data_IF_944483306126
#
_entry.id   IF_944483306126
#
_cell.length_a   1.000
_cell.length_b   1.000
_cell.length_c   1.000
_cell.angle_alpha   90.00
_cell.angle_beta   90.00
_cell.angle_gamma   90.00
#
_symmetry.space_group_name_H-M   'P 1'
#
loop_
_entity.id
_entity.type
_entity.pdbx_description
1 polymer ?
#
# COMPACT_ATOMS: atom_id res chain seq x y z
N UNK A 1 1.59 9.01 2.72
CA UNK A 1 2.06 8.28 3.96
C UNK A 1 1.13 6.69 3.77
N UNK A 2 1.34 6.04 4.79
CA UNK A 2 0.45 4.79 5.14
C UNK A 2 -0.62 5.49 5.57
N UNK A 3 -1.79 3.91 5.04
CA UNK A 3 -2.76 4.49 5.31
C UNK A 3 -3.41 3.26 6.40
N UNK A 4 -4.16 3.81 7.35
CA UNK A 4 -5.07 2.62 8.29
C UNK A 4 -6.04 2.51 7.78
N UNK A 5 -6.49 1.19 8.27
CA UNK A 5 -7.76 0.54 8.14
C UNK A 5 -8.90 1.22 8.14
N UNK A 6 -9.87 1.97 7.53
CA UNK A 6 -11.08 2.67 7.99
C UNK A 6 -12.39 1.63 7.33
N UNK A 7 -13.64 2.65 7.78
CA UNK A 7 -14.66 2.32 7.60
C UNK A 7 -15.22 3.02 6.40
N UNK A 8 -16.10 2.83 5.40
CA UNK A 8 -17.08 3.07 4.86
C UNK A 8 -18.10 3.83 4.95
N UNK A 9 -17.93 4.46 6.26
CA UNK A 9 -19.84 4.74 6.67
C UNK A 9 -19.73 6.13 6.33
N UNK A 10 -18.72 6.61 5.44
CA UNK A 10 -18.09 8.08 4.92
C UNK A 10 -17.54 7.79 3.42
N UNK A 11 -17.97 8.46 2.07
CA UNK A 11 -17.79 8.27 0.57
C UNK A 11 -16.01 8.42 1.14
N UNK A 12 -14.87 7.79 0.98
CA UNK A 12 -13.52 7.72 0.97
C UNK A 12 -12.87 9.05 -0.09
N UNK A 13 -12.27 9.40 0.40
CA UNK A 13 -11.81 10.86 -0.07
C UNK A 13 -10.70 10.15 -1.52
N UNK A 14 -10.54 10.82 -2.94
CA UNK A 14 -9.19 10.78 -3.32
C UNK A 14 -8.12 9.82 -3.01
N UNK A 15 -7.58 10.37 -1.91
CA UNK A 15 -6.38 9.52 -1.38
C UNK A 15 -6.20 8.49 -1.32
N UNK A 16 -7.58 7.82 -0.91
CA UNK A 16 -7.89 6.88 -0.29
C UNK A 16 -7.98 5.45 -1.75
N UNK A 17 -8.55 6.32 -2.62
CA UNK A 17 -8.74 5.85 -3.53
C UNK A 17 -7.96 6.05 -4.97
N UNK A 18 -7.31 5.59 -5.51
CA UNK A 18 -6.08 6.03 -6.67
C UNK A 18 -6.14 5.27 -7.75
N UNK A 19 -6.60 4.28 -7.43
CA UNK A 19 -7.10 3.19 -8.85
C UNK A 19 -8.57 2.34 -9.04
N UNK A 20 -8.79 2.58 -9.65
CA UNK A 20 -10.57 1.72 -9.78
C UNK A 20 -11.74 2.62 -9.62
N UNK A 21 -13.21 2.44 -10.09
CA UNK A 21 -14.16 3.07 -9.54
C UNK A 21 -13.95 3.28 -8.04
N UNK A 22 -13.83 4.42 -7.52
CA UNK A 22 -14.25 4.79 -6.06
C UNK A 22 -15.70 4.53 -5.48
N UNK A 23 -15.58 4.19 -4.16
CA UNK A 23 -17.09 3.73 -4.02
C UNK A 23 -17.59 5.21 -3.71
N UNK A 24 -18.75 5.38 -4.23
CA UNK A 24 -19.61 6.81 -4.64
C UNK A 24 -20.88 6.59 -3.33
N UNK A 25 -20.87 5.76 -2.16
CA UNK A 25 -21.81 5.54 -1.72
C UNK A 25 -21.45 4.95 0.21
N UNK A 26 -22.13 5.58 0.36
CA UNK A 26 -22.12 5.08 1.81
C UNK A 26 -22.26 3.20 2.16
N UNK A 27 -21.45 2.83 2.93
CA UNK A 27 -21.71 1.10 2.95
C UNK A 27 -20.91 1.11 5.00
N UNK A 28 -22.42 1.41 5.39
CA UNK A 28 -21.87 1.57 7.33
C UNK A 28 -22.07 0.17 7.70
N UNK A 29 -20.23 0.19 8.46
CA UNK A 29 -19.63 -1.03 9.32
C UNK A 29 -18.85 -1.59 8.36
N UNK A 30 -18.68 -1.88 7.15
CA UNK A 30 -17.82 -2.43 6.37
C UNK A 30 -16.49 -1.90 6.47
N UNK A 31 -15.48 -2.42 6.52
CA UNK A 31 -13.81 -2.27 6.56
C UNK A 31 -13.54 -1.90 5.21
N UNK A 32 -12.63 -1.42 4.52
CA UNK A 32 -11.40 -1.46 4.15
C UNK A 32 -10.34 -1.97 4.76
N UNK A 33 -9.45 -2.65 3.87
CA UNK A 33 -8.29 -2.73 4.25
C UNK A 33 -7.27 -2.17 3.40
N UNK A 34 -7.05 -1.54 3.34
CA UNK A 34 -6.15 -0.54 1.97
C UNK A 34 -4.77 -1.28 1.33
N UNK A 35 -4.69 -1.84 0.46
CA UNK A 35 -3.65 -2.95 -0.09
C UNK A 35 -2.86 -1.53 -0.18
N UNK A 36 -0.92 -1.59 0.84
CA UNK A 36 -0.23 -0.61 0.19
C UNK A 36 0.62 -0.85 -0.64
N UNK A 37 1.09 0.30 -1.16
CA UNK A 37 2.00 0.52 -2.07
C UNK A 37 2.97 -0.35 -1.77
N UNK A 38 3.91 -1.20 -2.34
CA UNK A 38 5.20 -1.24 -2.87
C UNK A 38 6.19 -0.89 -3.73
N UNK A 39 7.92 -0.47 -2.95
CA UNK A 39 8.16 0.29 -3.49
C UNK A 39 9.76 -0.77 -4.26
N UNK A 40 9.97 -1.29 -5.18
CA UNK A 40 10.89 -1.64 -5.54
C UNK A 40 12.12 -0.67 -5.52
N UNK A 41 13.74 -1.74 -5.37
CA UNK A 41 14.82 -0.69 -5.04
C UNK A 41 15.06 0.25 -6.38
N UNK A 42 14.54 0.07 -7.54
CA UNK A 42 14.78 0.79 -8.70
C UNK A 42 13.83 2.18 -8.02
N UNK A 43 13.28 2.00 -6.77
CA UNK A 43 12.30 3.06 -6.79
C UNK A 43 10.61 3.25 -7.21
N UNK A 44 10.44 1.90 -8.45
CA UNK A 44 8.91 2.07 -9.14
C UNK A 44 8.20 1.54 -8.22
N UNK A 45 6.85 1.93 -8.13
CA UNK A 45 6.06 1.16 -7.14
C UNK A 45 4.93 0.07 -7.84
N UNK A 46 5.24 -0.80 -7.07
CA UNK A 46 3.90 -2.14 -7.47
C UNK A 46 3.00 -2.26 -6.29
N UNK A 47 1.80 -2.85 -6.79
CA UNK A 47 0.25 -3.08 -5.94
C UNK A 47 0.80 -4.32 -5.15
N UNK A 48 1.91 -5.60 -5.40
CA UNK A 48 1.93 -6.81 -4.96
C UNK A 48 3.60 -6.63 -4.98
N UNK A 49 4.38 -7.57 -3.98
CA UNK A 49 5.46 -7.94 -4.12
C UNK A 49 6.22 -8.37 -5.23
N UNK A 50 5.05 -9.27 -5.89
CA UNK A 50 5.66 -10.12 -6.67
C UNK A 50 5.38 -9.12 -8.33
N UNK A 51 4.94 -8.00 -8.24
CA UNK A 51 4.95 -7.64 -9.27
C UNK A 51 5.88 -5.94 -9.42
N UNK A 52 6.65 -6.22 -8.06
CA UNK A 52 7.95 -5.34 -8.35
C UNK A 52 9.42 -5.77 -9.11
N UNK A 53 10.03 -5.16 -9.32
CA UNK A 53 11.36 -5.65 -10.27
C UNK A 53 12.48 -6.25 -9.05
N UNK A 54 12.39 -7.69 -9.10
CA UNK A 54 13.27 -8.10 -8.68
C UNK A 54 14.45 -8.81 -9.42
N UNK A 55 16.22 -9.24 -9.20
CA UNK A 55 17.19 -9.45 -9.62
C UNK A 55 16.79 -11.18 -9.30
N UNK A 56 15.93 -11.60 -7.92
CA UNK A 56 16.39 -12.98 -7.87
C UNK A 56 17.77 -13.22 -6.86
N UNK A 57 17.97 -11.89 -6.49
CA UNK A 57 19.30 -12.18 -5.59
C UNK A 57 18.64 -12.23 -3.82
N UNK A 58 19.65 -13.18 -2.94
CA UNK A 58 18.66 -13.04 -1.51
C UNK A 58 19.16 -11.44 -0.66
N UNK A 59 20.39 -11.26 -1.25
CA UNK A 59 20.92 -9.66 0.11
C UNK A 59 20.07 -8.62 -0.75
N UNK A 60 19.59 -9.03 -2.15
CA UNK A 60 18.84 -7.04 -2.46
C UNK A 60 17.26 -8.01 -1.87
N UNK A 61 16.65 -8.71 -2.14
CA UNK A 61 15.48 -9.31 -1.72
C UNK A 61 15.11 -8.71 0.14
N UNK A 62 16.23 -9.08 0.78
CA UNK A 62 16.45 -8.62 2.20
C UNK A 62 16.05 -7.48 2.11
N UNK A 63 17.26 -6.86 1.56
CA UNK A 63 17.30 -4.85 1.40
C UNK A 63 15.63 -4.52 1.35
N UNK A 64 15.29 -4.68 -0.22
CA UNK A 64 13.93 -4.57 -0.55
C UNK A 64 12.26 -4.47 0.71
N UNK A 65 12.91 -5.42 1.32
CA UNK A 65 11.47 -6.04 2.32
C UNK A 65 12.12 -4.92 3.64
N UNK A 66 13.59 -5.10 4.14
CA UNK A 66 13.53 -4.11 4.93
C UNK A 66 13.50 -2.21 4.50
N UNK A 67 13.57 -1.92 3.15
CA UNK A 67 13.47 -0.83 3.03
C UNK A 67 11.94 -0.77 2.96
N UNK A 68 11.06 -1.20 2.31
CA UNK A 68 9.45 -1.40 2.45
C UNK A 68 9.19 -0.90 3.98
N UNK A 69 9.41 -2.37 4.79
CA UNK A 69 9.06 -1.99 6.42
C UNK A 69 9.58 -0.54 6.94
N UNK A 70 11.03 -0.49 6.77
CA UNK A 70 11.06 1.21 7.26
C UNK A 70 10.34 2.52 7.12
N UNK A 71 9.64 2.23 5.57
CA UNK A 71 8.94 3.47 5.33
C UNK A 71 7.62 3.35 6.48
N UNK A 72 7.03 1.99 6.57
CA UNK A 72 6.19 2.08 7.65
C UNK A 72 6.47 2.52 9.07
N UNK A 73 7.29 1.92 9.57
CA UNK A 73 7.98 2.08 10.52
C UNK A 73 8.63 3.45 11.33
N UNK A 74 8.92 4.28 10.13
CA UNK A 74 9.24 5.46 10.50
C UNK A 74 8.26 6.40 10.29
N UNK A 75 7.04 6.44 9.64
CA UNK A 75 5.86 6.69 9.61
C UNK A 75 5.19 6.96 10.86
N UNK A 76 3.38 6.78 10.09
CA UNK A 76 2.89 6.57 11.14
C UNK A 76 2.47 5.26 11.48
N UNK A 77 2.40 3.92 10.80
CA UNK A 77 3.49 2.95 11.43
C UNK A 77 4.34 2.01 10.98
#
# INVERSE_FOLDING_TARGET
EPVWPFTLDYVPAEPFCMHGPCPTKQYPGMWEIPVQRWYGLDGLSCAMPDGCSSTGDAEETLEYLKSNFRRFHGSNR
#
